data_IF_960571852326
#
_entry.id   IF_960571852326
#
_cell.length_a   1.000
_cell.length_b   1.000
_cell.length_c   1.000
_cell.angle_alpha   90.00
_cell.angle_beta   90.00
_cell.angle_gamma   90.00
#
_symmetry.space_group_name_H-M   'P 1'
#
loop_
_entity.id
_entity.type
_entity.pdbx_description
1 polymer ?
#
# COMPACT_ATOMS: atom_id res chain seq x y z
N UNK A 1 -5.83 -25.30 -10.65
CA UNK A 1 -5.55 -26.75 -9.51
C UNK A 1 -5.15 -26.13 -8.23
N UNK A 2 -6.56 -26.78 -7.47
CA UNK A 2 -6.55 -26.06 -6.04
C UNK A 2 -5.28 -26.97 -4.79
N UNK A 3 -4.78 -26.94 -4.61
CA UNK A 3 -3.45 -27.63 -3.30
C UNK A 3 -4.01 -27.55 -1.67
N UNK A 4 -5.48 -26.99 -1.59
CA UNK A 4 -5.80 -27.25 -0.49
C UNK A 4 -5.47 -28.39 0.55
N UNK A 5 -4.51 -27.96 0.90
CA UNK A 5 -3.91 -28.85 1.94
C UNK A 5 -4.90 -28.69 3.27
N UNK A 6 -5.94 -29.04 3.46
CA UNK A 6 -6.81 -29.34 4.64
C UNK A 6 -5.92 -30.10 5.63
N UNK A 7 -5.42 -29.53 6.40
CA UNK A 7 -5.52 -30.35 7.88
C UNK A 7 -6.67 -30.13 8.80
N UNK A 8 -7.62 -29.80 7.94
CA UNK A 8 -9.05 -30.58 8.49
C UNK A 8 -8.64 -31.68 9.08
N UNK A 9 -9.10 -31.74 10.33
CA UNK A 9 -9.79 -33.35 10.57
C UNK A 9 -10.89 -33.83 9.84
N UNK A 10 -10.93 -34.39 8.29
CA UNK A 10 -11.98 -34.87 7.52
C UNK A 10 -12.23 -36.07 8.46
N UNK A 11 -13.50 -36.03 8.87
CA UNK A 11 -14.25 -37.07 9.25
C UNK A 11 -14.43 -37.62 7.83
N UNK A 12 -13.17 -38.25 7.02
CA UNK A 12 -13.70 -39.05 6.03
C UNK A 12 -14.50 -40.63 7.30
N UNK A 13 -15.99 -40.31 7.20
CA UNK A 13 -16.64 -42.04 6.95
C UNK A 13 -16.26 -42.28 6.23
N UNK A 14 -15.78 -43.08 6.87
CA UNK A 14 -14.86 -44.14 5.85
C UNK A 14 -15.72 -44.94 4.79
N UNK A 15 -15.02 -45.02 3.49
CA UNK A 15 -15.58 -45.58 2.78
C UNK A 15 -14.48 -46.34 2.24
N UNK A 16 -13.84 -47.32 3.13
CA UNK A 16 -12.82 -48.22 2.69
C UNK A 16 -13.80 -49.62 2.14
N UNK A 17 -13.19 -49.96 0.94
CA UNK A 17 -14.21 -51.41 0.68
C UNK A 17 -14.31 -51.62 -0.68
N UNK A 18 -12.94 -52.21 -1.32
CA UNK A 18 -12.99 -53.36 -2.19
C UNK A 18 -12.73 -52.65 -3.88
N UNK A 19 -11.64 -52.79 -4.61
CA UNK A 19 -11.47 -52.86 -5.47
C UNK A 19 -12.04 -54.24 -6.50
N UNK A 20 -13.45 -54.09 -6.44
CA UNK A 20 -14.16 -55.30 -7.04
C UNK A 20 -14.71 -54.94 -8.59
N UNK A 21 -14.37 -54.75 -9.58
CA UNK A 21 -14.80 -54.55 -11.05
C UNK A 21 -16.31 -54.42 -10.76
N UNK A 22 -17.12 -52.66 -10.72
CA UNK A 22 -18.53 -52.59 -10.72
C UNK A 22 -19.28 -53.21 -11.23
N UNK A 23 -20.46 -54.53 -10.80
CA UNK A 23 -21.30 -54.51 -11.77
C UNK A 23 -21.91 -53.55 -12.65
N UNK A 24 -22.65 -53.42 -12.98
CA UNK A 24 -23.18 -52.24 -13.86
C UNK A 24 -24.11 -51.20 -13.42
N UNK A 25 -24.32 -51.67 -12.26
CA UNK A 25 -25.59 -50.79 -11.72
C UNK A 25 -25.17 -49.91 -10.39
N UNK A 26 -23.95 -50.25 -9.32
CA UNK A 26 -23.78 -49.22 -8.99
C UNK A 26 -22.77 -48.01 -8.38
N UNK A 27 -22.69 -48.08 -9.81
CA UNK A 27 -22.03 -46.85 -10.18
C UNK A 27 -22.16 -45.66 -10.55
N UNK A 28 -23.85 -45.78 -11.19
CA UNK A 28 -25.17 -44.64 -11.73
C UNK A 28 -25.85 -44.38 -10.54
N UNK A 29 -25.99 -44.79 -9.59
CA UNK A 29 -26.62 -44.64 -8.21
C UNK A 29 -25.75 -43.35 -7.35
N UNK A 30 -24.22 -43.91 -7.36
CA UNK A 30 -23.52 -42.79 -6.61
C UNK A 30 -23.11 -41.72 -7.37
N UNK A 31 -23.11 -41.61 -8.61
CA UNK A 31 -22.74 -40.35 -9.04
C UNK A 31 -23.86 -39.43 -9.46
N UNK A 32 -25.54 -39.89 -9.14
CA UNK A 32 -26.63 -39.16 -9.19
C UNK A 32 -26.56 -38.42 -7.48
N UNK A 33 -25.72 -38.69 -6.82
CA UNK A 33 -26.04 -38.56 -5.11
C UNK A 33 -24.97 -37.43 -5.12
N UNK A 34 -23.78 -37.74 -6.16
CA UNK A 34 -22.44 -36.49 -6.03
C UNK A 34 -23.31 -35.14 -6.83
N UNK A 35 -24.06 -35.53 -8.36
CA UNK A 35 -24.54 -34.57 -8.76
C UNK A 35 -25.52 -33.66 -7.88
N UNK A 36 -26.69 -34.41 -7.25
CA UNK A 36 -27.57 -33.97 -6.35
C UNK A 36 -27.13 -33.11 -5.29
N UNK A 37 -25.74 -33.08 -4.51
CA UNK A 37 -25.18 -32.42 -3.75
C UNK A 37 -24.45 -31.51 -4.28
N UNK A 38 -23.72 -31.88 -5.13
CA UNK A 38 -23.67 -30.58 -6.44
C UNK A 38 -24.22 -29.23 -6.39
N UNK A 39 -25.30 -29.65 -6.78
CA UNK A 39 -26.90 -28.88 -7.32
C UNK A 39 -27.52 -28.16 -5.89
N UNK A 40 -26.71 -29.15 -4.91
CA UNK A 40 -27.12 -28.31 -3.51
C UNK A 40 -26.37 -27.41 -2.95
N UNK A 41 -24.60 -27.38 -3.64
CA UNK A 41 -24.10 -26.46 -2.83
C UNK A 41 -23.72 -25.04 -3.33
N UNK A 42 -24.87 -24.50 -2.59
CA UNK A 42 -25.24 -23.10 -2.96
C UNK A 42 -23.83 -22.07 -1.89
N UNK A 43 -23.60 -21.16 -2.07
CA UNK A 43 -22.31 -20.90 -1.86
C UNK A 43 -23.19 -20.10 -0.85
N UNK A 44 -22.52 -20.11 0.88
CA UNK A 44 -23.09 -19.50 1.91
C UNK A 44 -21.55 -19.20 2.97
N UNK A 45 -20.63 -18.50 2.81
CA UNK A 45 -19.87 -18.08 3.47
C UNK A 45 -19.43 -17.10 4.19
N UNK A 46 -18.32 -16.79 5.07
CA UNK A 46 -17.86 -15.38 5.17
C UNK A 46 -16.17 -16.16 4.93
N UNK A 47 -15.45 -14.91 4.85
CA UNK A 47 -14.10 -14.80 4.79
C UNK A 47 -13.72 -13.62 5.79
N UNK A 48 -12.76 -13.79 7.14
CA UNK A 48 -12.25 -12.43 7.75
C UNK A 48 -10.46 -12.98 7.28
N UNK A 49 -10.13 -11.61 6.69
CA UNK A 49 -8.42 -11.48 6.52
C UNK A 49 -7.79 -10.35 7.00
N UNK A 50 -6.53 -9.77 7.53
CA UNK A 50 -5.78 -8.86 8.03
C UNK A 50 -6.13 -7.72 6.93
N UNK A 51 -5.92 -6.78 7.11
CA UNK A 51 -6.14 -5.83 5.70
C UNK A 51 -4.35 -6.05 5.00
N UNK A 52 -4.34 -5.65 3.86
CA UNK A 52 -3.81 -5.15 3.35
C UNK A 52 -3.18 -3.53 3.24
N UNK A 53 -1.59 -3.60 3.43
CA UNK A 53 -1.16 -2.83 3.20
C UNK A 53 0.13 -2.63 2.14
N UNK A 54 -0.15 -1.29 1.55
CA UNK A 54 0.96 -1.04 0.19
C UNK A 54 1.61 0.44 1.04
N UNK A 55 2.96 -0.21 1.04
CA UNK A 55 4.11 1.03 0.99
C UNK A 55 4.43 1.46 0.05
N UNK A 56 4.08 3.01 -0.06
CA UNK A 56 4.76 3.48 -1.30
C UNK A 56 4.68 5.22 -0.98
N UNK A 57 5.20 5.85 -2.39
CA UNK A 57 5.91 7.01 -2.33
C UNK A 57 4.20 8.12 -2.13
N UNK A 58 4.44 9.25 -1.61
CA UNK A 58 3.14 9.96 -1.85
C UNK A 58 4.13 11.43 -1.69
N UNK A 59 3.32 12.55 -2.71
CA UNK A 59 4.10 13.71 -3.18
C UNK A 59 3.58 14.26 -1.83
N UNK A 60 4.86 15.02 -1.33
CA UNK A 60 4.43 15.96 -0.35
C UNK A 60 4.09 17.14 -0.33
N UNK A 61 3.07 17.92 0.45
CA UNK A 61 2.64 19.54 0.96
C UNK A 61 3.60 19.95 1.44
N UNK A 62 4.64 20.85 1.17
CA UNK A 62 5.32 21.31 2.12
C UNK A 62 4.68 23.01 2.54
N UNK A 63 4.68 22.92 3.65
CA UNK A 63 4.56 23.72 4.25
C UNK A 63 5.38 24.89 4.44
N UNK A 64 6.57 24.19 5.37
CA UNK A 64 7.79 24.83 5.23
C UNK A 64 8.85 24.65 4.30
N UNK A 65 9.88 25.11 4.01
CA UNK A 65 11.22 24.97 3.52
C UNK A 65 13.06 25.32 4.46
N UNK A 66 13.53 24.07 4.60
CA UNK A 66 15.05 24.33 5.57
C UNK A 66 15.81 24.39 4.63
N UNK A 67 17.03 24.71 4.53
CA UNK A 67 18.03 24.68 3.78
C UNK A 67 18.71 23.74 4.73
N UNK A 68 19.44 22.86 4.00
CA UNK A 68 19.85 21.42 5.16
C UNK A 68 21.28 21.57 4.71
N UNK A 69 21.77 22.26 3.20
CA UNK A 69 23.37 22.36 2.78
C UNK A 69 23.62 23.61 1.99
N UNK A 70 24.70 24.17 1.72
CA UNK A 70 25.27 24.95 1.65
C UNK A 70 26.10 24.23 0.31
N UNK A 71 25.87 24.26 -1.34
CA UNK A 71 27.20 24.06 -2.16
C UNK A 71 28.00 25.29 -2.55
N UNK A 72 29.17 24.77 -2.75
CA UNK A 72 30.40 25.91 -2.64
C UNK A 72 30.34 25.44 -3.97
N UNK A 73 30.46 25.99 -5.18
CA UNK A 73 31.39 25.90 -6.80
C UNK A 73 32.10 27.07 -6.48
N UNK A 74 33.37 26.71 -7.27
CA UNK A 74 34.49 27.79 -7.33
C UNK A 74 35.08 27.01 -8.63
N UNK A 75 34.80 28.10 -9.58
CA UNK A 75 34.65 27.99 -11.10
C UNK A 75 36.56 28.77 -11.36
N UNK A 76 37.18 27.94 -11.37
CA UNK A 76 38.70 28.70 -11.86
C UNK A 76 38.60 28.77 -13.41
N UNK A 77 38.81 30.26 -13.76
CA UNK A 77 38.53 30.41 -15.06
C UNK A 77 39.48 30.31 -16.13
N UNK A 78 41.01 30.24 -15.09
CA UNK A 78 41.87 30.15 -16.10
C UNK A 78 42.48 28.80 -16.36
N UNK A 79 42.53 28.14 -15.32
CA UNK A 79 42.40 26.66 -15.48
C UNK A 79 41.34 25.65 -16.18
N UNK A 80 40.12 26.43 -16.58
CA UNK A 80 38.73 25.62 -16.61
C UNK A 80 38.34 25.07 -15.62
N UNK A 81 38.29 24.38 -14.57
CA UNK A 81 38.08 23.78 -13.82
C UNK A 81 36.88 24.45 -12.80
N UNK A 82 36.10 23.18 -12.39
CA UNK A 82 35.41 23.55 -11.16
C UNK A 82 35.13 22.56 -10.07
N UNK A 83 35.62 22.98 -8.88
CA UNK A 83 36.05 22.36 -7.58
C UNK A 83 34.31 22.98 -6.57
N UNK A 84 33.76 21.53 -6.35
CA UNK A 84 32.65 21.69 -5.22
C UNK A 84 32.88 21.14 -3.73
N UNK A 85 32.65 22.01 -2.47
CA UNK A 85 32.51 21.91 -1.62
C UNK A 85 30.97 21.89 -0.73
N UNK A 86 30.55 21.07 -0.10
CA UNK A 86 29.09 21.13 0.58
C UNK A 86 29.52 20.90 2.00
N UNK A 87 28.72 22.00 2.71
CA UNK A 87 28.46 22.61 3.83
C UNK A 87 27.37 21.80 4.44
N UNK A 88 27.18 21.01 5.37
CA UNK A 88 25.86 20.97 5.87
C UNK A 88 25.37 21.63 7.02
N UNK A 89 24.34 22.17 6.51
CA UNK A 89 23.69 23.52 7.85
C UNK A 89 22.83 22.97 8.94
N UNK A 90 23.23 23.23 10.36
CA UNK A 90 22.31 23.35 11.40
C UNK A 90 21.12 23.39 10.53
N UNK A 91 19.91 22.09 11.12
CA UNK A 91 18.87 21.97 11.29
C UNK A 91 18.04 22.29 11.99
N UNK A 92 16.66 22.80 12.12
CA UNK A 92 15.81 23.33 13.53
C UNK A 92 15.70 21.69 14.05
N UNK A 93 15.64 22.47 15.31
CA UNK A 93 15.11 21.52 16.57
C UNK A 93 13.59 20.33 15.86
N UNK A 94 13.76 19.12 15.90
CA UNK A 94 12.84 18.52 15.33
C UNK A 94 12.93 18.01 13.51
N UNK A 95 14.08 18.45 12.89
CA UNK A 95 14.19 18.30 11.76
C UNK A 95 14.74 17.20 11.63
N UNK A 96 14.73 16.02 10.59
CA UNK A 96 16.18 15.21 10.05
C UNK A 96 15.90 14.90 8.69
N UNK A 97 17.16 15.13 7.71
CA UNK A 97 16.44 14.91 6.46
C UNK A 97 16.27 13.37 5.98
N UNK A 98 15.72 12.89 5.06
CA UNK A 98 15.02 11.51 4.92
C UNK A 98 16.42 10.73 4.58
N UNK A 99 16.57 9.70 4.94
CA UNK A 99 17.22 8.73 4.51
C UNK A 99 17.95 8.75 3.39
N UNK A 100 18.56 8.37 2.62
CA UNK A 100 19.50 8.17 1.45
C UNK A 100 20.38 7.05 1.18
N UNK A 101 19.62 6.69 0.09
CA UNK A 101 21.60 5.71 0.05
C UNK A 101 23.00 6.42 -0.77
N UNK A 102 23.68 5.20 -1.34
CA UNK A 102 24.51 5.56 -2.34
C UNK A 102 24.24 6.72 -3.18
N UNK A 103 23.64 6.07 -4.08
CA UNK A 103 23.02 7.34 -5.13
C UNK A 103 22.10 8.22 -4.81
N UNK A 104 22.02 8.54 -3.64
CA UNK A 104 21.52 9.70 -2.90
C UNK A 104 19.92 10.29 -2.68
N UNK A 105 19.23 8.68 -3.56
CA UNK A 105 17.92 8.05 -3.39
C UNK A 105 17.35 8.15 -2.25
N UNK A 106 16.14 8.52 -2.05
CA UNK A 106 15.87 8.39 -0.48
C UNK A 106 14.91 6.97 -0.01
N UNK A 107 15.47 6.58 0.48
CA UNK A 107 15.25 5.45 1.23
C UNK A 107 14.07 5.22 2.30
N UNK A 108 13.33 4.28 3.06
CA UNK A 108 12.75 3.77 4.20
C UNK A 108 12.70 2.76 4.58
N UNK A 109 13.32 2.36 6.26
CA UNK A 109 12.70 0.77 6.36
C UNK A 109 11.42 0.92 6.80
N UNK A 110 10.83 -0.23 6.33
CA UNK A 110 9.25 -1.45 6.52
C UNK A 110 9.38 -1.80 7.29
N UNK A 111 8.59 -1.78 8.37
CA UNK A 111 8.74 -3.42 9.13
C UNK A 111 7.05 -4.42 9.00
N UNK A 112 7.41 -4.93 8.91
CA UNK A 112 6.09 -5.73 8.31
C UNK A 112 6.19 -6.71 9.64
N UNK A 113 4.86 -7.98 8.98
CA UNK A 113 4.91 -9.63 9.81
C UNK A 113 4.31 -10.22 8.49
N UNK A 114 4.84 -11.42 8.71
CA UNK A 114 5.30 -12.27 7.50
C UNK A 114 5.34 -13.86 8.62
N UNK A 115 4.20 -15.02 8.30
CA UNK A 115 4.40 -16.09 8.77
C UNK A 115 5.03 -16.08 10.34
N UNK A 116 4.01 -15.24 10.80
CA UNK A 116 4.07 -14.59 12.56
C UNK A 116 5.55 -14.27 13.11
N UNK A 117 6.04 -13.95 12.47
CA UNK A 117 7.55 -13.00 12.33
C UNK A 117 7.78 -11.35 12.15
N UNK A 118 7.77 -11.14 12.54
CA UNK A 118 8.30 -9.48 12.19
C UNK A 118 9.67 -9.49 11.51
N UNK A 119 9.66 -8.77 10.20
CA UNK A 119 10.67 -8.61 9.20
C UNK A 119 11.02 -7.57 8.99
N UNK A 120 12.04 -6.67 8.12
CA UNK A 120 11.87 -5.16 7.57
C UNK A 120 12.55 -5.73 6.32
N UNK A 121 12.28 -4.71 6.01
CA UNK A 121 12.83 -4.56 4.09
C UNK A 121 13.54 -2.97 3.64
N UNK A 122 14.24 -2.69 3.01
CA UNK A 122 14.50 -1.53 2.82
C UNK A 122 13.29 -0.88 1.56
N UNK A 123 12.93 -0.11 1.11
CA UNK A 123 11.93 0.62 0.20
C UNK A 123 13.14 1.78 -0.29
N UNK A 124 13.33 2.13 -1.24
CA UNK A 124 13.89 3.06 -1.80
C UNK A 124 13.12 3.72 -3.10
N UNK A 125 13.01 4.71 -3.08
CA UNK A 125 12.16 5.26 -4.13
C UNK A 125 12.59 4.87 -5.55
N UNK A 126 11.54 4.83 -6.46
CA UNK A 126 9.99 5.04 -6.51
C UNK A 126 9.22 3.46 -5.96
N UNK A 127 10.11 2.60 -5.64
CA UNK A 127 9.56 1.47 -5.37
C UNK A 127 9.10 0.97 -4.40
N UNK A 128 7.58 0.11 -4.55
CA UNK A 128 6.65 -0.21 -3.59
C UNK A 128 6.74 -1.53 -3.03
N UNK A 129 6.19 -1.60 -1.50
CA UNK A 129 6.14 -2.93 -1.14
C UNK A 129 5.04 -3.19 -0.77
N UNK A 130 4.22 -4.11 -0.58
CA UNK A 130 3.14 -4.64 -0.07
C UNK A 130 3.27 -5.99 0.80
N UNK A 131 2.41 -5.55 2.13
CA UNK A 131 2.34 -6.18 3.28
C UNK A 131 1.38 -7.27 3.18
N UNK A 132 1.26 -8.89 2.97
CA UNK A 132 -0.16 -9.14 3.19
C UNK A 132 -0.12 -10.03 4.37
N UNK A 133 -1.32 -10.03 4.91
CA UNK A 133 -1.31 -11.59 5.67
C UNK A 133 -0.77 -12.72 5.59
N UNK A 134 -0.74 -13.38 6.50
CA UNK A 134 -0.18 -14.75 6.05
C UNK A 134 -0.99 -16.03 5.64
N UNK A 135 -2.44 -15.61 5.71
CA UNK A 135 -4.04 -16.39 5.39
C UNK A 135 -4.71 -15.61 5.61
N UNK A 136 -5.80 -16.26 5.60
CA UNK A 136 -7.17 -15.90 5.83
C UNK A 136 -7.70 -17.16 6.76
N UNK A 137 -8.83 -16.94 7.51
CA UNK A 137 -9.99 -17.37 8.12
C UNK A 137 -10.98 -17.51 7.01
N UNK A 138 -12.09 -18.71 6.41
CA UNK A 138 -13.01 -19.13 6.33
C UNK A 138 -14.22 -20.20 7.09
N UNK A 139 -15.57 -19.61 7.17
CA UNK A 139 -16.33 -20.19 7.32
C UNK A 139 -18.13 -20.39 6.92
N UNK A 140 -18.33 -21.57 6.90
CA UNK A 140 -19.61 -21.78 5.88
C UNK A 140 -19.48 -23.18 4.94
N UNK A 141 -20.22 -22.64 3.64
CA UNK A 141 -20.05 -23.73 2.90
C UNK A 141 -19.57 -23.22 1.63
N UNK A 142 -18.58 -23.74 0.56
CA UNK A 142 -18.45 -23.25 -0.70
C UNK A 142 -17.85 -24.43 -1.48
N UNK A 143 -17.93 -24.34 -2.68
CA UNK A 143 -17.52 -24.80 -4.43
C UNK A 143 -16.34 -25.24 -4.04
N UNK A 144 -15.94 -26.15 -4.14
CA UNK A 144 -14.25 -26.63 -4.55
C UNK A 144 -14.08 -27.87 -5.64
N UNK A 145 -12.75 -27.12 -6.61
CA UNK A 145 -12.40 -27.91 -7.66
C UNK A 145 -11.07 -28.96 -7.02
N UNK A 146 -11.02 -30.07 -6.82
CA UNK A 146 -10.01 -31.18 -6.33
C UNK A 146 -10.11 -32.37 -7.61
N UNK A 147 -8.66 -32.20 -8.13
CA UNK A 147 -8.21 -33.70 -8.91
C UNK A 147 -9.39 -33.48 -10.43
N UNK A 148 -9.55 -32.14 -10.88
CA UNK A 148 -11.24 -32.64 -11.70
C UNK A 148 -12.72 -32.82 -11.26
N UNK A 149 -12.27 -33.02 -10.10
CA UNK A 149 -13.70 -32.99 -9.22
C UNK A 149 -13.83 -32.34 -8.75
N UNK A 150 -15.54 -31.67 -9.05
CA UNK A 150 -16.21 -30.58 -7.85
C UNK A 150 -16.83 -31.12 -6.58
N UNK A 151 -16.42 -30.93 -5.59
CA UNK A 151 -16.63 -31.19 -4.18
C UNK A 151 -17.23 -29.87 -3.41
N UNK A 152 -18.39 -30.20 -2.72
CA UNK A 152 -18.87 -29.33 -2.24
C UNK A 152 -18.20 -29.20 -0.31
N UNK A 153 -17.10 -28.02 -0.34
CA UNK A 153 -16.70 -28.67 1.40
C UNK A 153 -16.92 -27.30 2.15
N UNK A 154 -17.52 -27.65 3.42
CA UNK A 154 -18.29 -26.99 4.75
C UNK A 154 -17.16 -27.09 5.76
N UNK A 155 -17.36 -25.78 6.50
CA UNK A 155 -16.36 -25.45 7.69
C UNK A 155 -17.46 -25.20 8.26
N UNK A 156 -17.42 -25.73 9.30
CA UNK A 156 -18.35 -25.31 10.00
C UNK A 156 -17.89 -24.58 11.52
N UNK A 157 -16.93 -24.28 11.87
CA UNK A 157 -15.90 -23.54 12.62
C UNK A 157 -15.14 -22.92 11.91
N UNK A 158 -14.41 -21.46 11.91
CA UNK A 158 -13.78 -20.75 11.24
C UNK A 158 -12.18 -21.75 10.75
N UNK A 159 -11.79 -22.16 9.61
CA UNK A 159 -11.00 -22.87 9.11
C UNK A 159 -9.84 -21.60 8.77
N UNK A 160 -8.37 -21.69 9.27
CA UNK A 160 -7.28 -21.01 8.41
C UNK A 160 -6.98 -21.59 7.16
N UNK A 161 -6.60 -20.95 6.46
CA UNK A 161 -6.08 -20.71 5.10
C UNK A 161 -4.52 -20.47 5.02
N UNK A 162 -3.63 -21.18 5.08
CA UNK A 162 -2.51 -19.97 5.01
C UNK A 162 -2.26 -19.72 2.95
N UNK A 163 -1.51 -18.18 2.81
CA UNK A 163 -1.15 -18.15 1.43
C UNK A 163 0.17 -18.56 1.11
N UNK A 164 0.11 -19.22 0.24
CA UNK A 164 1.38 -19.79 -0.57
C UNK A 164 2.58 -18.80 -0.51
N UNK A 165 1.81 -17.65 -1.31
CA UNK A 165 2.66 -16.92 -2.15
C UNK A 165 2.15 -15.36 -1.67
N UNK A 166 3.35 -14.62 -1.53
CA UNK A 166 2.99 -12.92 -1.43
C UNK A 166 3.22 -11.85 -2.47
N UNK A 167 2.57 -11.86 -3.30
CA UNK A 167 2.75 -11.72 -4.72
C UNK A 167 3.33 -9.45 -4.52
N UNK A 168 4.39 -9.58 -5.09
CA UNK A 168 4.65 -7.74 -5.30
C UNK A 168 4.45 -6.87 -6.22
N UNK A 169 4.52 -5.45 -6.02
CA UNK A 169 4.03 -4.91 -7.46
C UNK A 169 5.02 -5.26 -8.83
N UNK A 170 4.70 -5.04 -9.49
CA UNK A 170 6.08 -5.73 -10.17
C UNK A 170 6.29 -4.41 -11.51
N UNK A 171 5.39 -3.93 -11.76
CA UNK A 171 5.76 -2.26 -12.56
C UNK A 171 6.59 -0.92 -11.35
N UNK A 172 7.14 -0.59 -11.97
CA UNK A 172 7.69 0.82 -11.33
C UNK A 172 7.24 1.68 -12.28
N UNK A 173 6.41 2.63 -11.17
CA UNK A 173 5.61 3.74 -11.77
C UNK A 173 6.68 5.00 -11.19
N UNK A 174 7.11 6.30 -11.59
CA UNK A 174 7.67 7.55 -11.44
C UNK A 174 6.58 8.23 -10.70
N UNK A 175 6.83 8.01 -9.63
CA UNK A 175 5.57 8.91 -8.73
C UNK A 175 5.87 10.95 -9.61
N UNK A 176 4.82 11.46 -9.48
CA UNK A 176 4.98 12.90 -10.37
C UNK A 176 4.63 13.71 -9.04
N UNK A 177 4.95 15.02 -9.07
CA UNK A 177 4.75 16.30 -8.09
C UNK A 177 4.47 17.33 -9.49
N UNK A 178 4.06 18.77 -8.37
CA UNK A 178 3.76 19.30 -9.14
C UNK A 178 4.81 20.80 -9.58
N UNK A 179 5.68 20.53 -8.49
CA UNK A 179 7.04 21.31 -8.53
C UNK A 179 8.13 20.47 -9.59
N UNK A 180 8.08 19.37 -10.05
CA UNK A 180 8.65 18.96 -11.46
C UNK A 180 9.20 17.48 -10.97
N UNK A 181 9.94 17.34 -12.31
CA UNK A 181 10.76 15.85 -11.99
C UNK A 181 11.31 16.04 -10.70
N UNK A 182 11.62 14.21 -9.70
CA UNK A 182 12.32 14.57 -8.48
C UNK A 182 13.16 12.72 -8.64
N UNK A 183 13.91 12.85 -9.55
CA UNK A 183 14.50 11.24 -9.87
C UNK A 183 14.80 10.47 -8.39
N UNK A 184 15.25 11.31 -7.22
CA UNK A 184 15.73 10.98 -5.79
C UNK A 184 14.69 10.78 -4.81
N UNK A 185 13.43 11.58 -4.88
CA UNK A 185 12.46 11.24 -4.36
C UNK A 185 12.58 12.18 -3.03
N UNK A 186 12.85 13.32 -2.87
CA UNK A 186 13.40 14.09 -1.87
C UNK A 186 12.01 15.12 -2.08
N UNK A 187 10.79 14.72 -2.64
CA UNK A 187 9.71 15.74 -3.13
C UNK A 187 8.45 14.47 -2.55
N UNK A 188 8.54 13.97 -2.39
CA UNK A 188 7.85 12.59 -1.87
C UNK A 188 8.44 12.16 -0.09
N UNK A 189 6.99 11.15 0.34
CA UNK A 189 7.28 11.08 1.47
C UNK A 189 6.89 9.28 1.43
N UNK A 190 7.44 8.27 2.27
CA UNK A 190 6.64 7.09 2.18
C UNK A 190 5.33 7.03 2.95
N UNK A 191 4.63 6.18 2.55
CA UNK A 191 3.06 6.45 2.86
C UNK A 191 2.73 5.06 3.25
N UNK A 192 2.02 4.38 4.18
CA UNK A 192 0.91 2.79 3.78
C UNK A 192 -0.38 3.19 3.63
N UNK A 193 0.11 2.49 2.68
CA UNK A 193 -1.89 2.84 2.09
C UNK A 193 -2.50 1.04 2.42
N UNK A 194 -3.39 1.16 2.83
CA UNK A 194 -4.72 0.10 3.96
C UNK A 194 -5.90 -0.01 2.04
N UNK A 195 -4.96 -1.18 1.33
CA UNK A 195 -6.11 -1.66 0.02
C UNK A 195 -7.04 -2.17 0.10
N UNK A 196 -7.80 -2.56 1.90
CA UNK A 196 -8.67 -3.28 2.21
C UNK A 196 -8.40 -4.62 1.67
N UNK A 197 -9.20 -5.70 2.22
CA UNK A 197 -9.58 -6.94 1.69
C UNK A 197 -10.19 -7.56 -0.01
N UNK A 198 -10.35 -6.06 -0.29
CA UNK A 198 -10.60 -6.44 -2.19
C UNK A 198 -9.22 -6.72 -3.28
N UNK A 199 -7.86 -6.15 -2.31
CA UNK A 199 -6.99 -6.62 -2.89
C UNK A 199 -6.56 -8.04 -2.75
N UNK A 200 -6.94 -8.82 -1.82
CA UNK A 200 -6.96 -9.84 -1.95
C UNK A 200 -7.53 -10.59 -3.15
N UNK A 201 -8.57 -10.50 -3.30
CA UNK A 201 -9.54 -10.89 -4.69
C UNK A 201 -8.39 -10.82 -6.12
N UNK A 202 -7.80 -9.41 -6.39
CA UNK A 202 -7.12 -9.28 -7.38
C UNK A 202 -5.88 -10.27 -7.21
N UNK A 203 -5.50 -10.15 -6.22
CA UNK A 203 -3.92 -10.72 -5.93
C UNK A 203 -3.89 -12.56 -6.21
N UNK A 204 -5.36 -13.16 -5.49
CA UNK A 204 -5.24 -14.76 -5.40
C UNK A 204 -6.62 -14.83 -6.43
N UNK A 205 -6.26 -14.82 -7.29
CA UNK A 205 -7.37 -14.95 -8.26
C UNK A 205 -8.10 -16.68 -7.86
N UNK A 206 -7.30 -17.37 -7.87
CA UNK A 206 -7.19 -18.72 -7.69
C UNK A 206 -7.70 -19.30 -6.32
N UNK A 207 -8.03 -18.25 -5.31
CA UNK A 207 -8.80 -18.55 -4.02
C UNK A 207 -10.35 -18.60 -4.23
N UNK A 208 -10.89 -19.61 -4.22
CA UNK A 208 -12.09 -19.67 -4.23
C UNK A 208 -13.26 -19.07 -2.78
N UNK A 209 -12.71 -19.26 -1.87
CA UNK A 209 -13.26 -18.31 -0.59
C UNK A 209 -13.47 -16.79 -0.85
N UNK A 210 -12.13 -16.24 -1.27
CA UNK A 210 -11.71 -15.11 -1.33
C UNK A 210 -13.02 -14.52 -2.39
N UNK A 211 -13.08 -15.16 -3.81
CA UNK A 211 -14.05 -15.01 -4.79
C UNK A 211 -15.71 -14.91 -4.78
N UNK A 212 -16.18 -15.84 -4.09
CA UNK A 212 -17.30 -16.10 -3.52
C UNK A 212 -18.28 -16.08 -2.27
N UNK A 213 -17.08 -15.42 -1.34
CA UNK A 213 -17.56 -15.77 0.31
C UNK A 213 -17.62 -13.85 0.84
N UNK A 214 -18.53 -13.87 1.41
CA UNK A 214 -18.56 -12.26 2.00
C UNK A 214 -17.26 -11.79 2.75
N UNK A 215 -16.71 -10.91 1.87
CA UNK A 215 -15.58 -10.20 2.93
C UNK A 215 -15.97 -8.76 3.73
N UNK A 216 -15.63 -8.88 5.23
CA UNK A 216 -15.51 -8.02 5.95
C UNK A 216 -14.46 -6.65 5.70
N UNK A 217 -15.09 -5.78 4.61
CA UNK A 217 -14.12 -4.03 4.49
C UNK A 217 -14.35 -3.57 5.56
N UNK A 218 -13.17 -2.78 5.70
CA UNK A 218 -12.89 -2.11 7.13
C UNK A 218 -12.78 -0.94 6.53
N UNK A 219 -13.19 0.75 6.83
CA UNK A 219 -12.92 1.96 6.38
C UNK A 219 -11.56 2.54 6.64
N UNK A 220 -11.27 2.69 5.74
CA UNK A 220 -9.88 3.24 6.10
C UNK A 220 -10.20 5.05 6.36
N UNK A 221 -8.70 5.38 7.15
CA UNK A 221 -8.61 5.99 8.07
C UNK A 221 -8.06 7.26 7.32
N UNK A 222 -8.49 7.95 6.80
CA UNK A 222 -7.89 9.50 5.84
C UNK A 222 -7.24 10.71 7.30
N UNK A 223 -5.86 10.51 7.08
CA UNK A 223 -5.43 11.67 7.91
C UNK A 223 -4.24 12.32 7.27
N UNK A 224 -3.85 13.54 6.86
CA UNK A 224 -3.00 14.17 6.24
C UNK A 224 -2.38 15.20 7.21
N UNK A 225 -1.05 14.67 7.29
CA UNK A 225 0.22 14.82 8.28
C UNK A 225 0.37 15.91 7.63
N UNK A 226 1.15 17.55 8.39
CA UNK A 226 2.02 18.24 8.09
C UNK A 226 3.53 17.69 7.15
N UNK A 227 3.92 17.90 5.94
CA UNK A 227 5.39 17.66 5.97
C UNK A 227 6.20 19.24 5.73
N UNK A 228 7.24 18.79 5.57
CA UNK A 228 8.67 19.66 5.39
C UNK A 228 9.57 19.61 4.51
N UNK A 229 10.34 20.72 3.92
CA UNK A 229 11.25 20.05 2.70
C UNK A 229 12.26 20.84 3.01
N UNK A 230 13.65 19.81 2.37
CA UNK A 230 14.59 20.32 2.04
C UNK A 230 15.47 20.99 1.13
N UNK A 231 16.22 21.69 1.43
CA UNK A 231 17.00 22.46 -0.29
C UNK A 231 18.46 22.56 0.26
N UNK A 232 18.95 22.33 -0.67
CA UNK A 232 20.89 22.94 -0.83
C UNK A 232 20.60 24.20 -1.34
N UNK A 233 21.25 25.27 -1.08
CA UNK A 233 22.06 26.56 -1.53
C UNK A 233 23.05 26.62 -2.12
N UNK A 234 23.05 26.36 -3.32
CA UNK A 234 24.63 26.90 -4.09
C UNK A 234 25.09 28.46 -4.12
N UNK A 235 26.56 28.60 -3.90
CA UNK A 235 26.93 29.32 -3.90
C UNK A 235 28.24 29.42 -4.86
N UNK A 236 28.01 30.56 -5.82
CA UNK A 236 29.58 30.31 -6.75
C UNK A 236 30.57 31.50 -6.61
N UNK A 237 31.46 30.89 -6.96
CA UNK A 237 32.90 31.72 -6.74
C UNK A 237 33.70 31.46 -7.95
N UNK A 238 34.49 33.00 -8.05
CA UNK A 238 35.35 32.81 -9.41
C UNK A 238 36.67 32.97 -8.72
N UNK A 239 37.91 31.88 -9.29
CA UNK A 239 38.90 32.42 -9.09
C UNK A 239 39.51 32.81 -10.39
N UNK A 240 41.16 33.12 -10.87
CA UNK A 240 41.65 33.16 -12.28
C UNK A 240 41.69 34.76 -12.52
N UNK A 241 40.67 35.53 -12.73
CA UNK A 241 40.23 36.65 -13.08
C UNK A 241 40.88 37.39 -12.42
N UNK A 242 41.36 38.83 -13.58
CA UNK A 242 40.90 40.13 -13.02
C UNK A 242 39.61 40.33 -12.92
N UNK A 243 39.75 40.64 -11.19
CA UNK A 243 37.94 41.01 -11.18
C UNK A 243 37.10 42.02 -12.04
N UNK A 244 36.85 41.39 -12.70
CA UNK A 244 35.61 42.28 -13.57
C UNK A 244 35.24 42.59 -12.27
N UNK A 245 34.28 43.30 -11.79
CA UNK A 245 33.18 43.48 -10.71
C UNK A 245 31.97 43.04 -10.94
N UNK A 246 31.67 41.96 -11.47
CA UNK A 246 29.74 41.30 -11.67
C UNK A 246 29.29 42.10 -10.58
N UNK A 247 28.40 42.73 -11.17
CA UNK A 247 27.56 43.25 -10.55
C UNK A 247 26.89 42.59 -9.35
N UNK A 248 26.73 42.40 -8.56
CA UNK A 248 26.01 41.44 -7.24
C UNK A 248 24.44 41.80 -8.12
N UNK A 249 24.11 40.76 -8.72
CA UNK A 249 22.63 40.99 -8.50
C UNK A 249 22.54 40.85 -7.58
N UNK A 250 21.84 42.07 -6.97
CA UNK A 250 21.18 41.69 -5.85
C UNK A 250 19.36 40.69 -6.18
N UNK A 251 19.55 39.65 -6.40
CA UNK A 251 18.39 38.71 -6.30
C UNK A 251 18.49 38.69 -4.77
N UNK A 252 17.77 39.48 -4.39
CA UNK A 252 16.95 39.60 -3.57
C UNK A 252 15.97 38.63 -3.48
N UNK A 253 15.73 37.20 -2.95
CA UNK A 253 14.62 36.47 -3.02
C UNK A 253 13.65 37.06 -2.70
N UNK A 254 12.79 37.38 -3.99
CA UNK A 254 11.58 38.03 -4.10
C UNK A 254 10.76 36.48 -3.23
N UNK A 255 10.64 38.04 -1.73
CA UNK A 255 9.83 37.32 -0.55
C UNK A 255 8.33 36.81 -1.25
N UNK A 256 7.81 35.75 -0.89
CA UNK A 256 6.81 35.08 -1.82
C UNK A 256 5.77 36.05 -0.87
N UNK A 257 5.20 37.22 -2.00
CA UNK A 257 4.21 37.73 -1.60
C UNK A 257 3.45 36.61 -1.43
N UNK A 258 3.07 36.00 -0.26
CA UNK A 258 1.59 35.38 0.15
C UNK A 258 0.62 35.89 -0.30
N UNK A 259 0.36 35.98 -1.82
CA UNK A 259 -0.91 36.76 -2.31
C UNK A 259 -2.23 35.74 -1.47
N UNK A 260 -2.59 35.92 -0.54
CA UNK A 260 -3.91 35.24 0.57
C UNK A 260 -4.92 35.81 -0.29
N UNK A 261 -5.07 34.56 -1.12
CA UNK A 261 -6.62 34.34 -2.02
C UNK A 261 -7.34 34.78 -1.34
N UNK A 262 -7.50 36.22 -1.38
CA UNK A 262 -9.00 36.46 -0.87
C UNK A 262 -10.30 35.97 -2.39
N UNK A 263 -10.67 35.25 -2.44
CA UNK A 263 -11.53 34.83 -3.43
C UNK A 263 -12.25 33.51 -3.00
N UNK A 264 -13.75 33.81 -2.77
CA UNK A 264 -15.00 33.09 -2.45
C UNK A 264 -15.01 32.82 -1.33
N UNK A 265 -15.27 33.00 -0.23
CA UNK A 265 -16.43 33.47 0.10
C UNK A 265 -17.75 33.64 -0.57
N UNK A 266 -18.41 32.59 -0.99
CA UNK A 266 -19.85 32.81 -1.11
C UNK A 266 -20.25 31.35 -1.60
N UNK A 267 -20.78 30.13 -1.13
CA UNK A 267 -21.48 29.13 -1.49
C UNK A 267 -21.25 28.33 -0.04
N UNK A 268 -22.70 27.64 -0.01
CA UNK A 268 -22.88 27.28 0.86
C UNK A 268 -23.67 27.62 2.68
N UNK A 269 -24.22 28.67 2.35
CA UNK A 269 -25.57 28.72 2.98
C UNK A 269 -26.66 27.71 2.20
N UNK A 270 -26.98 26.98 2.83
CA UNK A 270 -28.16 25.73 2.39
C UNK A 270 -28.04 24.73 3.14
N UNK A 271 -29.05 24.15 4.07
CA UNK A 271 -28.81 22.81 4.35
C UNK A 271 -28.37 23.06 5.78
N UNK A 272 -28.99 23.97 7.14
CA UNK A 272 -29.34 22.86 8.14
C UNK A 272 -30.43 23.58 8.76
N UNK A 273 -31.31 23.00 7.49
CA UNK A 273 -32.49 22.64 8.01
C UNK A 273 -33.41 21.22 8.00
N UNK A 274 -33.30 20.17 8.74
CA UNK A 274 -33.97 19.03 8.98
C UNK A 274 -33.12 18.15 10.13
N UNK A 275 -33.17 18.46 11.25
CA UNK A 275 -33.14 17.30 12.69
C UNK A 275 -33.84 18.27 13.69
N UNK A 276 -34.90 18.54 14.10
CA UNK A 276 -35.60 18.71 15.16
C UNK A 276 -36.99 18.39 15.15
N UNK A 277 -37.08 17.10 14.95
CA UNK A 277 -38.32 16.34 14.97
C UNK A 277 -38.52 14.77 15.37
N UNK A 278 -38.20 14.44 16.39
CA UNK A 278 -38.31 13.29 17.43
C UNK A 278 -37.46 12.99 18.69
N UNK A 279 -38.46 13.92 19.47
CA UNK A 279 -38.84 13.44 20.79
C UNK A 279 -40.38 13.01 20.69
N UNK A 280 -40.66 11.87 21.20
CA UNK A 280 -41.91 11.23 21.32
C UNK A 280 -41.71 9.63 21.87
N UNK A 281 -42.32 9.27 22.94
CA UNK A 281 -42.66 8.15 23.31
C UNK A 281 -42.32 6.71 23.24
N UNK A 282 -41.69 5.46 24.21
CA UNK A 282 -42.45 5.17 25.03
C UNK A 282 -41.74 4.90 26.24
N UNK A 283 -42.84 5.30 27.19
CA UNK A 283 -42.42 4.58 28.67
C UNK A 283 -43.86 3.48 28.62
N UNK A 284 -43.19 2.55 28.86
CA UNK A 284 -43.78 0.91 29.71
C UNK A 284 -43.18 0.20 29.78
#
# INVERSE_FOLDING_TARGET
MFRLILYATFILGALSGQTKYPSHGEGAAKAIAARQQLENCTPYCKVEVKPVYTFTWYPMEFSTTVVAATVIEIVNTLAGTTRTSTISNDLPSGYTPPATNDDGTQVTTVTYSQQGTTKTTVLAFPTSFTSWADGYTWQGRLQTEKDDETACVTAIIPSFVPFESFPQPTSISMPTHPSGPDPKGLLFKPTSIDLGAGAYVEAFPDEGALQTCSLKRYPLPLAVEPTTRFLSKTITYFEGGKAVRQAESSSHPATPTSAASKALSHYWTILFSCLTSALGIILM
#
